data_IF_249174753752
#
_entry.id   IF_249174753752
#
_cell.length_a   1.000
_cell.length_b   1.000
_cell.length_c   1.000
_cell.angle_alpha   90.00
_cell.angle_beta   90.00
_cell.angle_gamma   90.00
#
_symmetry.space_group_name_H-M   'P 1'
#
loop_
_entity.id
_entity.type
_entity.pdbx_description
1 polymer ?
#
# COMPACT_ATOMS: atom_id res chain seq x y z
N UNK A 1 4.77 50.40 17.35
CA UNK A 1 4.07 49.88 16.09
C UNK A 1 4.41 48.57 16.25
N UNK A 2 3.09 47.73 16.32
CA UNK A 2 2.97 46.21 16.75
C UNK A 2 3.66 45.03 16.07
N UNK A 3 3.99 44.21 16.79
CA UNK A 3 4.92 42.78 16.31
C UNK A 3 3.67 41.81 15.92
N UNK A 4 3.41 41.64 14.61
CA UNK A 4 1.99 40.55 14.18
C UNK A 4 2.79 39.40 14.71
N UNK A 5 2.19 38.57 15.32
CA UNK A 5 1.97 36.96 15.66
C UNK A 5 1.38 36.22 14.75
N UNK A 6 1.64 35.57 14.11
CA UNK A 6 1.12 34.61 12.63
C UNK A 6 -0.39 33.29 13.65
N UNK A 7 -1.37 33.86 13.92
CA UNK A 7 -1.84 32.76 14.86
C UNK A 7 -2.47 31.59 13.56
N UNK A 8 -1.86 30.37 13.94
CA UNK A 8 -2.52 29.55 13.13
C UNK A 8 -3.83 28.78 13.54
N UNK A 9 -4.77 29.06 12.51
CA UNK A 9 -5.87 28.45 13.18
C UNK A 9 -6.17 27.08 13.01
N UNK A 10 -6.14 26.20 13.78
CA UNK A 10 -6.26 24.64 13.72
C UNK A 10 -7.90 24.55 14.10
N UNK A 11 -8.38 24.16 13.02
CA UNK A 11 -9.61 24.22 12.50
C UNK A 11 -10.37 23.52 11.50
N UNK A 12 -9.38 21.82 11.26
CA UNK A 12 -10.20 21.02 10.51
C UNK A 12 -10.86 19.65 11.12
N UNK A 13 -12.08 19.68 11.12
CA UNK A 13 -12.55 18.96 11.79
C UNK A 13 -11.94 17.20 11.04
N UNK A 14 -10.93 16.46 11.90
CA UNK A 14 -10.68 15.35 11.65
C UNK A 14 -12.07 14.20 11.73
N UNK A 15 -12.46 13.89 10.95
CA UNK A 15 -13.52 12.55 10.41
C UNK A 15 -12.56 11.58 10.80
N UNK A 16 -12.33 10.85 11.97
CA UNK A 16 -11.39 10.00 11.97
C UNK A 16 -12.75 8.58 12.18
N UNK A 17 -12.32 7.59 11.15
CA UNK A 17 -12.79 6.52 11.17
C UNK A 17 -13.07 5.88 12.63
N UNK A 18 -13.69 5.40 13.26
CA UNK A 18 -13.26 4.95 14.47
C UNK A 18 -12.78 3.40 14.66
N UNK A 19 -11.19 3.57 14.09
CA UNK A 19 -10.13 2.47 14.29
C UNK A 19 -8.64 2.54 14.20
N UNK A 20 -8.26 3.53 14.82
CA UNK A 20 -7.12 3.66 15.38
C UNK A 20 -7.05 4.27 16.86
N UNK A 21 -7.09 3.41 17.77
CA UNK A 21 -6.06 3.57 18.87
C UNK A 21 -5.49 2.65 19.08
N UNK A 22 -4.15 3.35 19.07
CA UNK A 22 -3.28 1.99 19.44
C UNK A 22 -2.88 1.37 20.77
N UNK A 23 -3.23 -0.22 20.32
CA UNK A 23 -3.06 -0.85 21.47
C UNK A 23 -1.53 -1.41 21.81
N UNK A 24 -1.14 -0.63 22.76
CA UNK A 24 -0.31 -1.54 23.84
C UNK A 24 -0.66 -2.42 24.39
N UNK A 25 -0.56 -3.67 24.63
CA UNK A 25 -1.05 -4.53 25.38
C UNK A 25 -0.75 -5.91 24.89
N UNK A 26 -0.02 -6.69 26.31
CA UNK A 26 0.88 -7.57 26.64
C UNK A 26 -0.03 -9.08 26.24
N UNK A 27 0.16 -9.49 25.76
CA UNK A 27 -0.97 -11.07 25.05
C UNK A 27 0.05 -11.99 26.08
N UNK A 28 -0.49 -12.35 27.09
CA UNK A 28 -0.29 -13.82 27.95
C UNK A 28 -1.02 -15.33 27.12
N UNK A 29 -0.26 -15.98 27.25
CA UNK A 29 -0.05 -17.52 26.71
C UNK A 29 -0.76 -18.33 26.62
N UNK A 30 -2.16 -18.41 26.37
CA UNK A 30 -3.49 -19.15 26.34
C UNK A 30 -3.60 -20.09 25.48
N UNK A 31 -3.77 -21.08 25.73
CA UNK A 31 -4.03 -22.11 24.64
C UNK A 31 -5.18 -21.90 23.40
N UNK A 32 -5.05 -21.72 22.63
CA UNK A 32 -5.99 -21.60 21.25
C UNK A 32 -6.75 -22.92 20.99
N UNK A 33 -7.82 -23.51 21.31
CA UNK A 33 -8.81 -24.63 20.67
C UNK A 33 -9.59 -23.99 19.50
N UNK A 34 -9.10 -24.76 18.34
CA UNK A 34 -9.17 -24.06 17.44
C UNK A 34 -10.83 -24.52 16.59
N UNK A 35 -11.44 -25.61 17.76
CA UNK A 35 -12.39 -26.30 17.32
C UNK A 35 -13.86 -25.36 17.09
N UNK A 36 -13.54 -24.61 18.07
CA UNK A 36 -15.25 -23.81 18.68
C UNK A 36 -15.72 -22.54 18.01
N UNK A 37 -14.51 -21.98 17.08
CA UNK A 37 -14.30 -20.79 16.35
C UNK A 37 -15.22 -21.00 14.87
N UNK A 38 -15.59 -22.38 15.01
CA UNK A 38 -15.98 -23.36 13.36
C UNK A 38 -17.20 -23.13 13.62
N UNK A 39 -17.91 -23.11 14.96
CA UNK A 39 -19.40 -23.27 15.37
C UNK A 39 -20.22 -21.76 14.96
N UNK A 40 -19.09 -20.51 14.91
CA UNK A 40 -20.04 -19.52 14.95
C UNK A 40 -19.97 -18.87 14.15
N UNK A 41 -19.58 -19.32 12.29
CA UNK A 41 -20.66 -19.21 10.92
C UNK A 41 -20.00 -17.89 10.70
N UNK A 42 -19.52 -16.42 11.47
CA UNK A 42 -19.18 -15.50 11.10
C UNK A 42 -17.67 -14.87 12.19
N UNK A 43 -16.82 -14.64 10.72
CA UNK A 43 -15.91 -14.03 11.17
C UNK A 43 -16.14 -12.50 10.91
N UNK A 44 -15.90 -11.16 11.55
CA UNK A 44 -16.33 -9.98 11.00
C UNK A 44 -15.06 -9.27 9.95
N UNK A 45 -14.23 -9.81 9.64
CA UNK A 45 -13.24 -9.70 8.79
C UNK A 45 -12.46 -10.72 8.08
N UNK A 46 -13.25 -12.13 7.83
CA UNK A 46 -12.66 -12.94 7.48
C UNK A 46 -12.70 -13.42 5.73
N UNK A 47 -12.44 -12.91 4.83
CA UNK A 47 -11.67 -13.41 3.91
C UNK A 47 -11.21 -15.15 4.30
N UNK A 48 -12.68 -15.77 3.74
CA UNK A 48 -12.28 -17.58 3.92
C UNK A 48 -10.20 -17.96 3.91
N UNK A 49 -9.91 -18.70 4.87
CA UNK A 49 -8.55 -19.67 4.48
C UNK A 49 -7.70 -19.46 3.82
N UNK A 50 -6.34 -18.78 3.56
CA UNK A 50 -5.44 -18.32 2.44
C UNK A 50 -4.22 -19.19 3.38
N UNK A 51 -4.54 -21.02 3.16
CA UNK A 51 -3.16 -21.28 3.43
C UNK A 51 -3.23 -21.71 1.92
N UNK A 52 -4.00 -21.59 0.67
CA UNK A 52 -3.76 -22.02 -0.68
C UNK A 52 -4.15 -20.57 -1.38
N UNK A 53 -4.05 -19.62 -1.04
CA UNK A 53 -3.60 -18.45 -2.13
C UNK A 53 -2.95 -17.73 -2.46
N UNK A 54 -1.81 -18.33 -2.40
CA UNK A 54 -0.70 -17.63 -3.09
C UNK A 54 -1.23 -18.17 -4.52
N UNK A 55 -1.68 -17.29 -4.65
CA UNK A 55 -1.92 -17.16 -6.73
C UNK A 55 -3.10 -17.42 -7.05
N UNK A 56 -3.84 -16.16 -8.21
CA UNK A 56 -5.34 -16.22 -9.04
C UNK A 56 -5.98 -17.52 -9.06
N UNK A 57 -6.02 -18.36 -8.13
CA UNK A 57 -7.08 -19.97 -8.54
C UNK A 57 -8.24 -19.99 -7.90
N UNK A 58 -9.47 -19.94 -9.16
CA UNK A 58 -10.66 -20.19 -9.59
C UNK A 58 -10.72 -21.40 -8.81
N UNK A 59 -12.29 -21.81 -8.76
CA UNK A 59 -12.45 -23.12 -7.97
C UNK A 59 -12.00 -24.43 -9.55
N UNK A 60 -11.47 -24.39 -10.17
CA UNK A 60 -11.19 -25.08 -11.33
C UNK A 60 -9.77 -24.82 -11.36
N UNK A 61 -8.89 -24.48 -10.73
CA UNK A 61 -7.43 -24.23 -10.72
C UNK A 61 -6.78 -23.16 -12.18
N UNK A 62 -7.67 -22.16 -12.51
CA UNK A 62 -7.29 -21.44 -13.13
C UNK A 62 -6.78 -20.04 -13.18
N UNK A 63 -5.98 -19.30 -13.65
CA UNK A 63 -5.28 -17.98 -13.13
C UNK A 63 -6.34 -17.25 -13.41
N UNK A 64 -6.93 -16.15 -12.77
CA UNK A 64 -7.71 -15.12 -12.42
C UNK A 64 -6.81 -14.06 -12.60
N UNK A 65 -7.37 -12.98 -13.84
CA UNK A 65 -6.60 -11.92 -13.92
C UNK A 65 -6.82 -10.83 -13.30
N UNK A 66 -5.69 -9.81 -12.97
CA UNK A 66 -5.89 -9.26 -11.74
C UNK A 66 -6.61 -8.28 -11.41
N UNK A 67 -7.01 -7.69 -12.86
CA UNK A 67 -8.80 -6.83 -12.98
C UNK A 67 -9.81 -7.24 -12.10
N UNK A 68 -10.04 -8.83 -12.55
CA UNK A 68 -11.30 -9.93 -11.91
C UNK A 68 -10.95 -9.80 -10.96
N UNK A 69 -9.97 -10.24 -10.22
CA UNK A 69 -9.58 -10.54 -9.01
C UNK A 69 -9.72 -8.95 -8.16
N UNK A 70 -9.73 -7.87 -8.19
CA UNK A 70 -9.82 -6.38 -7.50
C UNK A 70 -11.50 -6.30 -8.02
N UNK A 71 -12.24 -6.42 -8.86
CA UNK A 71 -13.80 -6.54 -9.02
C UNK A 71 -14.23 -7.51 -7.68
N UNK A 72 -13.51 -8.55 -8.10
CA UNK A 72 -13.96 -9.67 -6.71
C UNK A 72 -13.76 -9.21 -5.26
N UNK A 73 -12.57 -8.64 -5.25
CA UNK A 73 -12.32 -8.35 -3.79
C UNK A 73 -13.78 -6.91 -3.34
N UNK A 74 -13.87 -6.29 -4.69
CA UNK A 74 -14.95 -5.12 -4.56
C UNK A 74 -16.27 -5.95 -3.85
N UNK A 75 -16.64 -6.76 -5.02
CA UNK A 75 -17.96 -7.52 -4.24
C UNK A 75 -17.88 -8.44 -3.49
N UNK A 76 -16.87 -8.76 -2.87
CA UNK A 76 -16.51 -9.31 -1.49
C UNK A 76 -16.91 -8.31 -0.50
N UNK A 77 -16.70 -7.15 -0.28
CA UNK A 77 -17.06 -6.16 0.64
C UNK A 77 -18.32 -5.58 0.80
N UNK A 78 -19.33 -6.58 -0.25
CA UNK A 78 -20.43 -5.61 -0.04
C UNK A 78 -21.16 -6.74 1.09
N UNK A 79 -20.86 -7.87 1.55
CA UNK A 79 -21.42 -8.75 2.42
C UNK A 79 -20.68 -9.35 3.57
N UNK A 80 -19.91 -7.86 3.69
CA UNK A 80 -19.15 -7.90 5.13
C UNK A 80 -19.99 -7.50 6.19
N UNK A 81 -19.44 -7.86 7.67
CA UNK A 81 -20.32 -7.51 8.33
C UNK A 81 -20.13 -5.80 8.97
N UNK A 82 -21.45 -5.21 9.18
CA UNK A 82 -21.58 -3.80 9.12
C UNK A 82 -20.77 -3.40 10.72
N UNK A 83 -20.10 -2.86 10.74
CA UNK A 83 -19.71 -2.10 12.45
C UNK A 83 -21.09 -1.75 12.67
N UNK A 84 -21.77 -2.16 14.00
CA UNK A 84 -22.97 -1.68 14.95
C UNK A 84 -22.72 -0.55 15.66
N UNK A 85 -21.91 -0.93 16.60
CA UNK A 85 -21.21 -0.42 17.23
C UNK A 85 -19.69 -0.31 17.57
N UNK A 86 -18.95 0.77 18.03
CA UNK A 86 -17.22 0.87 17.97
C UNK A 86 -17.04 -0.29 18.96
N UNK A 87 -15.82 -0.89 19.22
CA UNK A 87 -15.12 -1.61 20.21
C UNK A 87 -15.24 -1.11 21.36
N UNK A 88 -15.93 -1.93 22.48
CA UNK A 88 -15.49 -1.45 23.84
C UNK A 88 -14.14 -1.02 24.66
N UNK A 89 -14.51 -0.75 25.89
CA UNK A 89 -13.12 -0.43 26.76
C UNK A 89 -12.43 -2.04 26.61
N UNK A 90 -13.21 -2.90 26.54
CA UNK A 90 -12.12 -4.34 26.84
C UNK A 90 -12.25 -4.93 25.13
N UNK A 91 -12.80 -4.23 24.29
CA UNK A 91 -11.82 -4.20 22.64
C UNK A 91 -13.19 -5.46 21.96
N UNK A 92 -14.44 -5.52 22.93
CA UNK A 92 -15.22 -6.30 22.08
C UNK A 92 -15.95 -5.66 20.76
N UNK A 93 -16.53 -5.83 19.87
CA UNK A 93 -16.80 -5.29 18.73
C UNK A 93 -18.19 -6.16 18.19
N UNK A 94 -19.43 -5.35 18.05
CA UNK A 94 -20.62 -5.55 17.65
C UNK A 94 -20.62 -5.40 16.45
N UNK A 95 -21.15 -6.32 15.47
CA UNK A 95 -21.31 -6.32 14.02
C UNK A 95 -22.86 -6.75 13.61
N UNK A 96 -23.48 -5.98 12.51
CA UNK A 96 -24.69 -6.81 11.89
C UNK A 96 -24.75 -7.23 11.05
N UNK A 97 -25.66 -7.79 10.50
CA UNK A 97 -25.60 -8.77 9.31
C UNK A 97 -26.24 -7.26 7.99
N UNK A 98 -25.12 -7.90 6.84
CA UNK A 98 -25.27 -6.77 5.63
C UNK A 98 -26.97 -6.75 5.32
N UNK A 99 -27.69 -7.51 5.56
CA UNK A 99 -28.83 -7.12 4.92
C UNK A 99 -30.03 -6.45 5.92
N UNK A 100 -29.53 -6.06 7.24
CA UNK A 100 -30.35 -5.31 8.46
C UNK A 100 -30.21 -4.06 8.14
N UNK A 101 -30.76 -2.67 8.18
CA UNK A 101 -30.70 -1.65 8.30
C UNK A 101 -31.10 -0.25 7.37
N UNK A 102 -31.24 1.00 7.29
CA UNK A 102 -30.89 1.97 6.23
C UNK A 102 -30.12 1.96 5.46
N UNK A 103 -28.97 1.41 5.88
CA UNK A 103 -27.82 1.32 4.79
C UNK A 103 -27.00 -0.65 4.55
N UNK A 104 -28.36 -1.11 4.59
CA UNK A 104 -28.03 -2.40 4.00
C UNK A 104 -27.33 -2.52 2.79
N UNK A 105 -26.45 -3.24 2.41
CA UNK A 105 -25.26 -3.48 1.01
C UNK A 105 -26.50 -4.82 0.25
N UNK A 106 -26.82 -5.30 1.36
CA UNK A 106 -27.24 -6.66 0.63
C UNK A 106 -28.69 -7.06 0.71
N UNK A 107 -29.09 -7.78 -0.54
CA UNK A 107 -30.39 -8.37 -0.61
C UNK A 107 -30.57 -9.31 -0.15
N UNK A 108 -31.41 -10.26 0.96
CA UNK A 108 -31.30 -11.61 1.67
C UNK A 108 -32.82 -12.10 1.64
N UNK A 109 -32.99 -13.26 0.82
CA UNK A 109 -34.14 -13.69 1.35
C UNK A 109 -34.93 -13.99 2.33
N UNK A 110 -33.98 -14.33 3.77
CA UNK A 110 -34.06 -14.63 5.28
C UNK A 110 -34.80 -13.63 5.69
N UNK A 111 -34.65 -12.39 5.69
CA UNK A 111 -34.71 -10.92 5.84
C UNK A 111 -35.81 -10.25 4.99
N UNK A 112 -36.56 -9.21 6.01
CA UNK A 112 -37.39 -8.12 5.28
C UNK A 112 -36.20 -7.15 5.13
N UNK A 113 -36.68 -6.30 3.91
CA UNK A 113 -35.77 -5.23 3.82
C UNK A 113 -36.23 -3.97 4.29
N UNK A 114 -35.43 -3.30 5.27
CA UNK A 114 -35.66 -1.88 5.65
C UNK A 114 -36.36 -0.87 4.66
N UNK A 115 -37.06 0.00 4.77
CA UNK A 115 -38.07 0.91 4.20
C UNK A 115 -37.14 1.65 3.77
N UNK A 116 -35.77 2.31 4.29
CA UNK A 116 -35.12 3.00 3.29
C UNK A 116 -33.99 2.76 2.55
N UNK A 117 -33.63 1.04 3.24
CA UNK A 117 -33.16 0.83 1.85
C UNK A 117 -33.84 0.07 0.31
N UNK A 118 -34.64 -0.23 0.87
CA UNK A 118 -35.41 -0.57 -0.58
C UNK A 118 -34.88 0.00 -2.10
N UNK A 119 -34.97 0.97 -2.47
CA UNK A 119 -34.33 1.87 -3.66
C UNK A 119 -33.30 1.63 -3.65
N UNK A 120 -32.12 1.45 -2.65
CA UNK A 120 -30.81 1.41 -3.27
C UNK A 120 -30.54 0.05 -3.67
N UNK A 121 -29.54 -0.03 -4.85
CA UNK A 121 -29.10 -0.51 -5.46
C UNK A 121 -28.33 -1.69 -4.57
N UNK A 122 -28.29 -2.78 -4.52
CA UNK A 122 -28.24 -4.22 -3.24
C UNK A 122 -27.68 -5.06 -3.90
N UNK A 123 -26.57 -6.28 -3.17
CA UNK A 123 -26.05 -7.14 -3.92
C UNK A 123 -27.02 -8.08 -3.82
N UNK A 124 -27.52 -9.05 -4.43
CA UNK A 124 -28.66 -10.24 -3.69
C UNK A 124 -27.35 -11.08 -3.35
N UNK A 125 -27.96 -12.16 -2.62
CA UNK A 125 -27.57 -13.13 -1.71
C UNK A 125 -28.81 -14.38 -2.90
N UNK A 126 -28.29 -15.08 -3.25
CA UNK A 126 -28.97 -16.07 -4.26
C UNK A 126 -29.32 -16.97 -3.05
N UNK A 127 -30.52 -18.14 -3.20
CA UNK A 127 -30.80 -18.77 -1.65
C UNK A 127 -30.01 -19.99 -2.02
N UNK A 128 -29.78 -20.75 -3.73
CA UNK A 128 -28.62 -21.82 -3.56
C UNK A 128 -27.28 -21.52 -2.35
N UNK A 129 -26.87 -20.04 -1.76
CA UNK A 129 -25.79 -20.06 -1.18
C UNK A 129 -26.12 -19.86 0.40
N UNK A 130 -27.42 -19.80 0.86
CA UNK A 130 -27.47 -20.29 1.80
C UNK A 130 -27.17 -21.46 3.17
N UNK A 131 -26.28 -21.24 3.96
CA UNK A 131 -26.45 -22.38 4.72
C UNK A 131 -27.97 -22.55 5.84
N UNK A 132 -27.75 -24.37 5.74
CA UNK A 132 -28.67 -24.89 6.89
C UNK A 132 -28.25 -25.84 7.59
N UNK A 133 -28.30 -25.73 8.39
CA UNK A 133 -29.04 -24.45 9.48
C UNK A 133 -29.05 -23.13 9.50
N UNK A 134 -29.57 -22.30 9.84
CA UNK A 134 -29.40 -21.05 9.70
C UNK A 134 -28.47 -20.63 10.54
N UNK A 135 -27.24 -20.03 10.66
CA UNK A 135 -26.08 -19.41 11.22
C UNK A 135 -26.54 -18.33 12.49
N UNK A 136 -25.97 -18.15 13.51
CA UNK A 136 -26.16 -16.90 14.52
C UNK A 136 -26.57 -15.49 14.14
N UNK A 137 -25.84 -15.23 12.56
CA UNK A 137 -25.89 -14.29 11.95
C UNK A 137 -27.77 -13.68 11.41
N UNK A 138 -27.97 -15.01 10.90
CA UNK A 138 -28.99 -14.99 10.38
C UNK A 138 -30.76 -15.13 11.45
N UNK A 139 -29.99 -15.47 12.17
CA UNK A 139 -31.46 -15.78 13.41
C UNK A 139 -31.08 -14.12 13.96
N UNK A 140 -30.05 -13.90 14.73
CA UNK A 140 -29.64 -12.58 15.34
C UNK A 140 -29.44 -11.57 14.29
N UNK A 141 -30.12 -10.06 14.61
CA UNK A 141 -29.68 -8.82 13.81
C UNK A 141 -28.48 -8.44 14.04
N UNK A 142 -27.66 -8.73 15.30
CA UNK A 142 -26.59 -8.06 15.46
C UNK A 142 -26.01 -9.12 16.47
N UNK A 143 -24.65 -9.59 16.16
CA UNK A 143 -23.52 -10.20 17.24
C UNK A 143 -22.22 -9.19 17.63
N UNK A 144 -22.06 -10.10 18.86
CA UNK A 144 -20.48 -9.63 19.60
C UNK A 144 -19.54 -10.10 19.14
N UNK A 145 -18.38 -9.94 18.84
CA UNK A 145 -16.99 -10.27 18.86
C UNK A 145 -16.13 -10.55 19.67
N UNK A 146 -15.52 -10.81 19.89
CA UNK A 146 -14.57 -11.13 21.57
C UNK A 146 -13.28 -10.34 20.36
N UNK A 147 -12.71 -9.81 21.68
CA UNK A 147 -11.16 -9.19 20.86
C UNK A 147 -10.13 -10.41 19.77
N UNK A 148 -10.10 -11.61 20.63
CA UNK A 148 -9.88 -12.71 20.53
C UNK A 148 -9.91 -13.61 18.64
N UNK A 149 -11.35 -13.33 18.87
CA UNK A 149 -12.07 -13.58 17.69
C UNK A 149 -11.48 -13.09 16.35
N UNK A 150 -10.87 -14.16 15.63
CA UNK A 150 -10.12 -13.86 14.64
C UNK A 150 -9.00 -12.69 14.38
N UNK A 151 -8.31 -12.32 15.91
CA UNK A 151 -7.21 -11.86 16.05
C UNK A 151 -6.08 -12.06 15.27
N UNK A 152 -6.12 -13.33 14.77
CA UNK A 152 -4.85 -13.77 14.20
C UNK A 152 -5.01 -13.61 12.97
N UNK A 153 -6.08 -13.32 12.01
CA UNK A 153 -5.95 -12.64 11.01
C UNK A 153 -6.91 -11.66 10.56
N UNK A 154 -6.87 -10.47 11.54
CA UNK A 154 -7.34 -9.26 11.32
C UNK A 154 -6.14 -8.42 10.96
N UNK A 155 -6.93 -7.84 10.03
CA UNK A 155 -5.81 -6.71 8.97
C UNK A 155 -7.17 -5.62 9.15
N UNK A 156 -6.36 -4.25 9.19
CA UNK A 156 -6.53 -2.83 8.63
C UNK A 156 -7.07 -2.84 7.44
N UNK A 157 -6.77 -3.15 7.04
CA UNK A 157 -6.87 -3.19 5.05
C UNK A 157 -7.03 -4.51 4.80
N UNK A 158 -8.29 -4.67 4.24
CA UNK A 158 -9.06 -6.02 3.21
C UNK A 158 -7.50 -6.76 2.51
N UNK A 159 -6.78 -7.61 2.76
CA UNK A 159 -6.21 -8.47 2.10
C UNK A 159 -5.96 -7.87 0.44
N UNK A 160 -4.96 -7.75 -0.51
CA UNK A 160 -4.73 -7.42 -1.35
C UNK A 160 -5.93 -6.42 -2.10
N UNK A 161 -6.49 -5.69 -1.17
CA UNK A 161 -7.05 -4.46 -1.46
C UNK A 161 -6.32 -3.45 -2.71
N UNK A 162 -6.91 -2.62 -3.18
CA UNK A 162 -6.00 -1.53 -3.49
C UNK A 162 -5.68 -0.42 -2.18
N UNK A 163 -5.92 -0.33 -1.53
CA UNK A 163 -5.53 0.11 -0.07
C UNK A 163 -4.03 -0.22 0.28
N UNK A 164 -4.58 -1.83 0.59
CA UNK A 164 -3.72 -2.65 1.07
C UNK A 164 -2.37 -2.28 -0.14
N UNK A 165 -2.21 -2.49 -1.02
CA UNK A 165 -1.40 -2.35 -2.16
C UNK A 165 -0.72 -1.22 -2.19
N UNK A 166 -1.24 -0.29 -2.19
CA UNK A 166 -0.18 1.07 -1.83
C UNK A 166 0.29 1.62 -0.96
N UNK A 167 0.04 0.34 0.36
CA UNK A 167 0.58 0.63 1.52
C UNK A 167 1.64 -0.54 1.59
N UNK A 168 1.44 -1.37 1.00
CA UNK A 168 2.18 -2.58 1.09
C UNK A 168 3.17 -2.90 0.10
N UNK A 169 3.09 -2.46 -0.87
CA UNK A 169 4.55 -2.49 -2.43
C UNK A 169 5.56 -1.45 -1.99
N UNK A 170 5.26 -0.44 -1.54
CA UNK A 170 6.19 0.70 -1.39
C UNK A 170 7.28 0.01 -0.01
N UNK A 171 6.41 -0.54 0.76
CA UNK A 171 7.30 -0.71 2.40
C UNK A 171 7.70 -1.83 1.90
N UNK A 172 7.38 -3.06 1.35
CA UNK A 172 7.70 -4.30 1.28
C UNK A 172 9.43 -3.78 0.06
N UNK A 173 9.32 -3.44 -0.86
CA UNK A 173 10.32 -3.05 -1.78
C UNK A 173 11.23 -2.20 -1.09
N UNK A 174 10.87 -1.46 -0.10
CA UNK A 174 12.00 -0.77 0.80
C UNK A 174 13.17 -1.81 1.69
N UNK A 175 12.07 -3.09 2.32
CA UNK A 175 12.63 -3.67 3.41
C UNK A 175 13.77 -4.49 1.87
N UNK A 176 12.98 -4.69 1.10
CA UNK A 176 13.61 -6.11 -0.13
C UNK A 176 14.92 -5.35 -0.81
N UNK A 177 15.05 -4.11 -1.03
CA UNK A 177 16.22 -2.93 -1.22
C UNK A 177 17.17 -2.97 -0.37
N UNK A 178 16.51 -2.80 1.04
CA UNK A 178 18.10 -3.10 2.26
C UNK A 178 18.53 -4.12 2.64
N UNK A 179 17.55 -5.23 2.21
CA UNK A 179 18.27 -6.68 2.23
C UNK A 179 18.93 -6.79 1.00
N UNK A 180 18.72 -6.40 -0.03
CA UNK A 180 19.86 -6.75 -1.19
C UNK A 180 20.72 -5.08 -0.90
N UNK A 181 20.58 -5.05 -0.56
CA UNK A 181 22.00 -3.94 -0.18
C UNK A 181 23.37 -4.46 0.94
N UNK A 182 22.27 -5.07 2.32
CA UNK A 182 23.02 -5.67 3.27
C UNK A 182 23.56 -7.22 2.78
N UNK A 183 23.28 -7.34 1.59
CA UNK A 183 23.34 -8.95 0.51
C UNK A 183 24.56 -8.72 -0.24
N UNK A 184 25.17 -7.34 -0.57
CA UNK A 184 25.81 -6.82 -1.61
C UNK A 184 27.41 -6.89 -1.67
N UNK A 185 27.45 -8.67 -2.33
CA UNK A 185 28.90 -8.98 -2.15
C UNK A 185 29.37 -8.15 -2.58
N UNK A 186 29.41 -6.89 -3.19
CA UNK A 186 31.05 -5.57 -3.34
C UNK A 186 31.16 -5.10 -2.02
N UNK A 187 30.21 -5.37 -0.78
CA UNK A 187 30.13 -4.20 0.10
C UNK A 187 29.79 -4.91 1.43
N UNK A 188 28.89 -5.68 1.41
CA UNK A 188 28.25 -6.01 2.40
C UNK A 188 27.70 -7.40 2.63
N UNK A 189 29.09 -8.36 2.26
CA UNK A 189 28.40 -10.01 2.08
C UNK A 189 27.70 -10.70 2.82
N UNK A 190 26.82 -10.35 3.67
CA UNK A 190 26.21 -10.94 4.84
C UNK A 190 25.79 -12.68 4.25
N UNK A 191 25.16 -12.78 3.30
CA UNK A 191 24.86 -14.46 2.83
C UNK A 191 26.01 -14.97 2.63
N UNK A 192 27.22 -14.30 2.45
CA UNK A 192 28.55 -15.30 2.14
C UNK A 192 29.11 -15.95 3.19
N UNK A 193 29.31 -17.29 3.10
CA UNK A 193 29.70 -17.95 4.44
C UNK A 193 30.93 -17.86 4.39
N UNK A 194 32.02 -17.69 3.15
CA UNK A 194 33.16 -17.48 3.40
C UNK A 194 33.47 -16.20 4.18
N UNK A 195 32.82 -15.14 4.17
CA UNK A 195 33.26 -14.03 4.45
C UNK A 195 32.67 -13.97 6.26
N UNK A 196 31.67 -14.68 6.07
CA UNK A 196 31.91 -14.86 7.93
C UNK A 196 32.62 -15.07 9.04
N UNK A 197 32.69 -14.08 9.63
CA UNK A 197 33.73 -14.14 10.86
C UNK A 197 33.79 -15.81 11.69
N UNK A 198 34.29 -16.27 12.42
CA UNK A 198 34.63 -17.71 13.05
C UNK A 198 33.29 -17.75 14.24
N UNK A 199 33.27 -19.00 13.94
CA UNK A 199 32.18 -19.09 15.17
C UNK A 199 31.62 -18.86 16.16
N UNK A 200 30.48 -17.92 16.74
CA UNK A 200 30.34 -17.39 17.48
C UNK A 200 29.12 -16.15 17.12
N UNK A 201 28.23 -16.16 17.96
CA UNK A 201 26.93 -15.55 17.92
C UNK A 201 27.16 -13.75 18.50
N UNK A 202 27.82 -13.57 19.27
CA UNK A 202 28.70 -12.32 19.74
C UNK A 202 29.46 -11.52 17.92
N UNK A 203 30.33 -12.44 17.93
CA UNK A 203 31.32 -11.75 16.39
C UNK A 203 30.24 -11.22 15.60
N UNK A 204 29.15 -12.56 15.27
CA UNK A 204 28.42 -12.61 14.53
C UNK A 204 27.26 -11.02 14.32
N UNK A 205 26.83 -11.00 15.95
CA UNK A 205 25.92 -9.58 15.68
C UNK A 205 27.22 -8.36 15.68
N UNK A 206 28.50 -8.29 16.02
CA UNK A 206 29.35 -7.03 15.70
C UNK A 206 29.29 -6.51 14.25
N UNK A 207 29.58 -7.60 13.79
CA UNK A 207 29.42 -7.70 12.24
C UNK A 207 28.68 -7.39 11.78
N UNK A 208 27.60 -7.84 11.77
CA UNK A 208 26.10 -7.67 11.29
C UNK A 208 25.99 -5.85 11.56
N UNK A 209 26.25 -5.68 12.59
CA UNK A 209 25.98 -4.02 13.36
C UNK A 209 26.97 -3.31 12.43
N UNK A 210 28.22 -3.44 12.71
CA UNK A 210 29.20 -2.84 11.53
C UNK A 210 28.73 -2.89 9.90
N UNK A 211 27.88 -3.70 9.29
CA UNK A 211 27.62 -3.80 8.26
C UNK A 211 26.30 -3.03 8.02
N UNK A 212 25.36 -3.03 9.28
CA UNK A 212 24.27 -2.37 8.64
C UNK A 212 24.39 -0.80 8.96
N UNK A 213 25.45 -0.08 9.74
CA UNK A 213 25.99 1.16 10.01
C UNK A 213 26.50 1.43 8.83
N UNK A 214 27.22 0.46 7.89
CA UNK A 214 28.13 0.90 6.55
C UNK A 214 27.00 1.22 5.48
N UNK A 215 26.00 0.43 5.67
CA UNK A 215 25.28 0.38 4.45
C UNK A 215 23.85 1.47 4.69
N UNK A 216 24.04 2.22 5.90
CA UNK A 216 22.97 3.20 6.17
C UNK A 216 23.99 4.92 5.97
N UNK A 217 25.32 4.77 6.36
CA UNK A 217 26.41 5.70 5.62
C UNK A 217 26.22 5.61 4.34
N UNK A 218 26.10 4.34 3.37
CA UNK A 218 26.47 4.72 2.09
C UNK A 218 25.20 5.31 1.33
N UNK A 219 24.02 4.71 1.79
CA UNK A 219 22.29 5.39 1.78
C UNK A 219 22.52 6.61 1.70
N UNK A 220 22.63 7.17 2.87
CA UNK A 220 22.75 8.71 3.46
C UNK A 220 23.83 9.32 2.29
N UNK A 221 24.64 9.15 1.78
CA UNK A 221 25.59 9.62 1.12
C UNK A 221 25.50 9.53 -0.39
N UNK A 222 24.63 8.57 -1.14
CA UNK A 222 23.90 8.12 -2.31
C UNK A 222 22.65 8.96 -2.61
N UNK A 223 21.69 9.11 -1.47
CA UNK A 223 20.71 10.08 -1.58
C UNK A 223 21.37 11.17 -1.36
N UNK A 224 22.05 11.79 -0.41
CA UNK A 224 22.77 13.94 -0.44
C UNK A 224 23.45 14.08 -1.97
N UNK A 225 24.04 12.98 -2.46
CA UNK A 225 24.68 13.01 -3.80
C UNK A 225 23.57 13.47 -5.11
N UNK A 226 22.47 12.58 -4.62
CA UNK A 226 21.51 12.52 -5.84
C UNK A 226 20.51 13.63 -5.94
N UNK A 227 20.48 13.92 -4.38
CA UNK A 227 19.49 15.15 -3.71
C UNK A 227 20.22 16.85 -4.32
N UNK A 228 21.93 16.62 -4.09
CA UNK A 228 22.28 18.25 -4.68
C UNK A 228 22.24 18.18 -6.35
N UNK A 229 22.14 16.69 -7.04
CA UNK A 229 22.22 16.89 -8.57
C UNK A 229 20.72 17.21 -9.29
N UNK A 230 19.72 17.01 -8.23
CA UNK A 230 18.44 17.24 -8.24
C UNK A 230 18.20 18.80 -8.45
N UNK A 231 18.85 19.31 -7.39
CA UNK A 231 18.91 20.83 -7.27
C UNK A 231 19.69 21.30 -8.18
N UNK A 232 20.72 21.29 -8.68
CA UNK A 232 21.91 21.31 -9.94
C UNK A 232 20.60 21.61 -11.12
N UNK A 233 19.81 20.74 -11.20
CA UNK A 233 19.22 20.15 -12.66
C UNK A 233 17.89 21.44 -12.75
N UNK A 234 17.54 21.34 -11.42
CA UNK A 234 16.43 22.68 -11.37
C UNK A 234 16.69 23.89 -11.67
N UNK A 235 17.52 24.27 -11.14
CA UNK A 235 18.59 25.65 -11.11
C UNK A 235 19.43 26.14 -12.39
N UNK A 236 19.19 25.18 -13.25
CA UNK A 236 20.07 25.69 -14.94
C UNK A 236 18.73 25.81 -15.90
N UNK A 237 18.95 26.99 -16.12
CA UNK A 237 18.18 26.78 -17.30
C UNK A 237 19.74 26.58 -18.61
N UNK A 238 19.42 26.42 -19.54
CA UNK A 238 20.34 25.34 -20.30
C UNK A 238 20.87 26.83 -20.54
N UNK A 239 22.53 26.59 -20.06
CA UNK A 239 23.16 27.59 -20.69
C UNK A 239 23.46 28.40 -22.37
N UNK A 240 23.12 29.26 -22.90
CA UNK A 240 23.08 29.99 -24.17
C UNK A 240 24.19 29.08 -24.71
N UNK A 241 24.30 28.21 -25.13
CA UNK A 241 25.89 28.21 -25.86
C UNK A 241 26.17 28.99 -26.70
N UNK A 242 26.98 29.67 -26.16
CA UNK A 242 28.07 30.90 -27.32
C UNK A 242 28.57 30.54 -28.35
N UNK A 243 27.88 30.82 -29.42
CA UNK A 243 28.11 30.15 -30.92
C UNK A 243 29.43 30.02 -30.92
N UNK A 244 30.38 29.46 -31.32
CA UNK A 244 31.52 29.56 -31.98
C UNK A 244 31.87 30.94 -33.08
N UNK A 245 33.15 31.08 -32.69
CA UNK A 245 33.67 32.18 -33.44
C UNK A 245 33.08 31.94 -34.96
N UNK A 246 33.77 30.73 -34.99
CA UNK A 246 33.50 30.15 -36.55
C UNK A 246 32.19 30.11 -36.65
N UNK A 247 31.27 29.70 -36.42
CA UNK A 247 30.01 29.86 -36.69
C UNK A 247 29.44 31.26 -37.16
N UNK A 248 29.68 32.12 -36.17
CA UNK A 248 29.33 33.64 -36.34
C UNK A 248 30.22 34.22 -37.55
N UNK A 249 31.77 33.90 -37.97
CA UNK A 249 32.22 34.25 -38.90
C UNK A 249 31.81 33.35 -40.11
N UNK A 250 31.19 32.67 -40.52
CA UNK A 250 30.41 31.96 -41.41
C UNK A 250 29.92 32.51 -42.44
N UNK A 251 30.41 33.58 -43.08
CA UNK A 251 30.03 34.42 -44.12
C UNK A 251 30.60 35.52 -44.83
N UNK A 252 31.31 35.68 -43.91
CA UNK A 252 31.79 37.11 -43.96
C UNK A 252 33.28 37.16 -45.21
N UNK A 253 33.57 35.59 -45.87
CA UNK A 253 34.67 35.84 -46.70
C UNK A 253 34.36 34.84 -48.23
N UNK A 254 32.19 34.84 -48.36
CA UNK A 254 32.15 34.93 -49.35
C UNK A 254 31.14 35.73 -50.07
N UNK A 255 32.09 36.48 -50.90
CA UNK A 255 31.26 37.33 -51.87
C UNK A 255 29.67 36.69 -52.66
N UNK A 256 28.89 37.25 -52.80
CA UNK A 256 27.53 36.73 -53.20
C UNK A 256 28.00 36.70 -54.84
N UNK A 257 27.77 35.45 -55.47
CA UNK A 257 28.23 35.11 -56.82
C UNK A 257 27.29 36.37 -57.88
N UNK A 258 26.79 36.80 -58.00
CA UNK A 258 26.05 38.05 -58.32
C UNK A 258 26.96 39.18 -58.09
N UNK A 259 27.46 39.23 -57.04
CA UNK A 259 28.71 40.42 -57.17
C UNK A 259 29.75 39.99 -57.72
N UNK A 260 29.82 38.55 -57.30
CA UNK A 260 31.30 38.41 -58.68
C UNK A 260 31.02 38.61 -59.90
N UNK A 261 30.13 38.06 -60.50
CA UNK A 261 29.66 38.42 -62.32
C UNK A 261 29.88 39.79 -62.54
N UNK A 262 29.69 40.57 -61.99
CA UNK A 262 29.73 42.37 -62.15
C UNK A 262 31.48 42.92 -61.84
N UNK A 263 32.17 41.94 -62.15
CA UNK A 263 33.96 42.47 -61.76
C UNK A 263 34.36 42.93 -63.69
N UNK A 264 34.75 43.80 -64.27
CA UNK A 264 35.08 43.86 -65.10
C UNK A 264 36.18 42.96 -65.22
N UNK A 265 36.23 42.53 -67.03
CA UNK A 265 37.25 41.05 -67.35
C UNK A 265 38.58 42.22 -67.45
N UNK A 266 39.39 40.93 -66.98
CA UNK A 266 40.85 41.28 -67.15
C UNK A 266 41.49 41.85 -68.29
N UNK A 267 42.03 43.22 -68.47
CA UNK A 267 42.54 43.68 -69.69
C UNK A 267 43.69 42.63 -70.43
N UNK A 268 44.09 42.20 -71.53
CA UNK A 268 44.67 41.58 -71.97
C UNK A 268 46.50 42.00 -72.19
#
# INVERSE_FOLDING_TARGET
>A
MGRVREQIDSGLPLFLPCGIQRRDARLGRDHYDISENQRNGALPRLSRPLHWAEHFLDDRKRWIDAETYAQRIEQRARYELHVKECADDEGYVRRQCPAVGPSATVSCPRREPHVKSVDRPRARVLPILLVTPAPRVCTQKTMTFAPADGAKREQACPYQSAEWKKWYAPMRNTVESNNKSLKDGRFAALDDTERRPRRGWAAMLVVLAMLTAATNVRKITSWTARRQQMNSDTAAPAKPQRARRREVTRGYSLLDREEQAQAPPPSA
#
